data_IF_697603048980
#
_entry.id   IF_697603048980
#
_cell.length_a   1.000
_cell.length_b   1.000
_cell.length_c   1.000
_cell.angle_alpha   90.00
_cell.angle_beta   90.00
_cell.angle_gamma   90.00
#
_symmetry.space_group_name_H-M   'P 1'
#
loop_
_entity.id
_entity.type
_entity.pdbx_description
1 polymer ?
#
# COMPACT_ATOMS: atom_id res chain seq x y z
N UNK A 1 1.81 10.15 -12.90
CA UNK A 1 2.08 9.36 -11.61
C UNK A 1 3.37 9.73 -11.43
N UNK A 2 4.33 9.53 -12.00
CA UNK A 2 6.21 9.26 -11.48
C UNK A 2 6.07 10.68 -10.43
N UNK A 3 5.66 12.11 -11.08
CA UNK A 3 6.02 13.38 -9.66
C UNK A 3 5.51 13.01 -8.25
N UNK A 4 4.09 12.29 -8.42
CA UNK A 4 3.64 11.83 -7.26
C UNK A 4 4.04 10.60 -6.21
N UNK A 5 4.58 9.74 -6.69
CA UNK A 5 5.38 8.48 -6.15
C UNK A 5 6.29 8.94 -5.64
N UNK A 6 6.74 8.19 -4.26
CA UNK A 6 7.50 8.47 -3.38
C UNK A 6 7.83 7.46 -2.67
N UNK A 7 9.68 7.39 -2.14
CA UNK A 7 10.11 6.19 -1.22
C UNK A 7 9.74 6.39 0.39
N UNK A 8 8.48 5.59 0.84
CA UNK A 8 8.70 5.34 2.56
C UNK A 8 10.01 5.22 3.25
N UNK A 9 10.16 6.03 3.75
CA UNK A 9 11.88 6.11 4.50
C UNK A 9 11.99 6.07 5.96
N UNK A 10 12.56 4.77 6.59
CA UNK A 10 12.34 5.02 7.95
C UNK A 10 13.84 5.48 8.77
N UNK A 11 14.04 6.16 9.47
CA UNK A 11 15.34 7.10 10.20
C UNK A 11 15.08 6.53 11.85
N UNK A 12 16.67 5.98 12.12
CA UNK A 12 16.57 5.59 13.32
C UNK A 12 16.50 6.84 14.24
N UNK A 13 16.40 6.77 16.31
CA UNK A 13 16.86 7.73 17.02
C UNK A 13 17.78 8.90 17.03
N UNK A 14 18.70 7.70 16.51
CA UNK A 14 20.21 8.52 16.78
C UNK A 14 20.38 8.99 15.13
N UNK A 15 19.42 9.32 13.77
CA UNK A 15 19.76 9.83 13.03
C UNK A 15 20.98 9.00 12.02
N UNK A 16 21.66 7.85 12.07
CA UNK A 16 22.69 7.31 12.24
C UNK A 16 22.31 6.28 10.56
N UNK A 17 21.54 6.05 10.49
CA UNK A 17 20.47 4.83 9.59
C UNK A 17 19.30 5.69 8.95
N UNK A 18 19.31 5.23 7.96
CA UNK A 18 18.05 5.46 6.91
C UNK A 18 17.64 4.47 6.10
N UNK A 19 16.66 3.74 6.21
CA UNK A 19 16.03 2.55 5.75
C UNK A 19 14.73 2.50 4.48
N UNK A 20 15.32 2.36 3.48
CA UNK A 20 14.16 2.20 2.70
C UNK A 20 12.98 1.10 3.06
N UNK A 21 11.51 1.48 3.13
CA UNK A 21 10.68 0.52 3.34
C UNK A 21 9.61 -0.16 2.35
N UNK A 22 9.37 1.03 1.66
CA UNK A 22 8.44 0.89 0.73
C UNK A 22 7.95 1.73 -0.26
N UNK A 23 6.96 1.57 -1.24
CA UNK A 23 6.54 2.78 -2.06
C UNK A 23 5.10 3.33 -1.99
N UNK A 24 5.07 4.64 -1.86
CA UNK A 24 3.56 5.28 -1.72
C UNK A 24 3.69 5.91 -2.60
N UNK A 25 2.05 6.76 -3.23
CA UNK A 25 1.67 8.13 -3.80
C UNK A 25 0.86 8.60 -3.44
N UNK A 26 0.90 10.26 -3.73
CA UNK A 26 0.29 10.91 -3.32
C UNK A 26 -1.05 11.49 -3.94
N UNK A 27 -1.73 11.09 -3.26
CA UNK A 27 -3.49 10.99 -3.82
C UNK A 27 -4.41 12.40 -3.51
N UNK A 28 -3.91 12.96 -2.19
CA UNK A 28 -4.16 14.84 -1.94
C UNK A 28 -2.99 15.56 -1.85
N UNK A 29 -2.77 16.65 -1.62
CA UNK A 29 -1.68 17.51 -1.21
C UNK A 29 -1.01 17.00 -0.01
N UNK A 30 -2.08 16.27 1.03
CA UNK A 30 -1.51 16.08 2.29
C UNK A 30 -1.38 14.88 3.07
N UNK A 31 -2.11 13.93 1.97
CA UNK A 31 -2.03 12.47 2.03
C UNK A 31 -1.54 11.63 1.01
N UNK A 32 -0.96 10.28 1.22
CA UNK A 32 -0.62 9.60 0.83
C UNK A 32 -1.19 8.38 0.32
N UNK A 33 -1.16 7.33 -0.45
CA UNK A 33 -1.88 5.91 -0.42
C UNK A 33 -0.62 4.84 -0.64
N UNK A 34 -0.61 3.35 0.32
CA UNK A 34 0.03 2.51 0.38
C UNK A 34 -0.93 1.49 1.21
N UNK A 35 -0.23 0.39 1.17
CA UNK A 35 -0.88 -0.59 1.73
C UNK A 35 -0.41 -0.94 3.21
N UNK A 36 -1.59 -1.98 3.68
CA UNK A 36 -1.72 -1.81 5.82
C UNK A 36 -0.38 -2.31 6.41
N UNK A 37 0.03 -3.51 5.60
CA UNK A 37 1.10 -3.70 6.11
C UNK A 37 2.89 -2.87 6.56
N UNK A 38 2.62 -1.87 5.21
CA UNK A 38 4.07 -0.82 5.47
C UNK A 38 3.68 -0.12 6.05
N UNK A 39 2.31 0.54 6.17
CA UNK A 39 1.92 1.36 7.09
C UNK A 39 1.68 1.13 8.86
N UNK A 40 1.59 -0.46 9.00
CA UNK A 40 1.83 -0.87 10.19
C UNK A 40 3.09 -1.28 10.83
N UNK A 41 3.93 -1.15 9.85
CA UNK A 41 5.16 -1.61 10.12
C UNK A 41 6.14 -0.08 10.72
N UNK A 42 5.43 0.53 9.88
CA UNK A 42 6.25 2.15 10.11
C UNK A 42 5.71 2.75 11.58
N UNK A 43 4.11 2.75 11.69
CA UNK A 43 3.65 2.57 12.78
C UNK A 43 4.79 2.51 13.82
N UNK A 44 4.59 1.27 13.97
CA UNK A 44 5.09 0.43 14.41
C UNK A 44 7.28 0.86 15.24
N UNK A 45 7.85 0.93 14.27
CA UNK A 45 9.27 2.32 14.04
C UNK A 45 8.65 3.48 14.97
N UNK A 46 7.93 4.52 14.83
CA UNK A 46 7.39 5.31 15.13
C UNK A 46 7.23 5.12 16.89
N UNK A 47 6.55 4.59 16.97
CA UNK A 47 6.48 4.21 18.35
C UNK A 47 7.57 3.84 19.39
N UNK A 48 8.72 3.21 18.22
CA UNK A 48 10.06 3.58 19.01
C UNK A 48 11.38 4.47 18.73
N UNK A 49 10.67 5.72 18.65
CA UNK A 49 10.92 6.87 18.57
C UNK A 49 12.03 7.19 16.93
N UNK A 50 11.38 6.22 16.05
CA UNK A 50 11.94 6.37 14.56
C UNK A 50 11.46 7.25 14.14
N UNK A 51 11.86 8.25 13.05
CA UNK A 51 11.31 9.09 12.31
C UNK A 51 10.75 8.24 10.69
N UNK A 52 9.70 8.43 10.19
CA UNK A 52 8.99 8.36 9.13
C UNK A 52 9.00 9.43 8.51
N UNK A 53 9.77 9.15 7.26
CA UNK A 53 9.21 10.64 6.25
C UNK A 53 8.99 9.74 4.68
N UNK A 54 8.04 10.62 3.87
CA UNK A 54 8.33 10.25 2.41
C UNK A 54 9.46 11.14 1.53
N UNK A 55 9.95 10.38 0.67
CA UNK A 55 11.27 11.01 0.28
C UNK A 55 10.80 10.68 -2.00
N UNK A 56 10.53 11.67 -2.24
CA UNK A 56 10.32 12.07 -3.53
C UNK A 56 11.13 12.01 -4.48
N UNK A 57 11.57 10.68 -5.89
CA UNK A 57 12.84 10.80 -6.67
C UNK A 57 12.83 11.96 -7.37
N UNK A 58 11.73 12.25 -7.88
CA UNK A 58 11.83 13.25 -8.59
C UNK A 58 12.29 14.61 -7.98
N UNK A 59 12.46 14.94 -7.31
CA UNK A 59 13.27 16.29 -6.66
C UNK A 59 14.17 16.39 -5.69
N UNK A 60 13.93 14.71 -5.23
CA UNK A 60 14.57 15.06 -3.13
C UNK A 60 13.61 15.61 -2.19
N UNK A 61 12.43 16.13 -2.36
CA UNK A 61 11.62 16.28 -1.29
C UNK A 61 11.61 15.53 -0.29
N UNK A 62 11.72 15.90 1.12
CA UNK A 62 11.26 15.09 2.25
C UNK A 62 10.57 15.64 3.13
N UNK A 63 9.10 14.89 3.09
CA UNK A 63 7.99 15.24 4.65
C UNK A 63 7.64 14.20 5.57
N UNK A 64 7.64 14.65 6.39
CA UNK A 64 7.44 13.97 7.91
C UNK A 64 5.81 13.13 7.50
N UNK A 65 6.19 11.77 7.90
CA UNK A 65 4.77 11.28 8.11
C UNK A 65 4.03 11.49 9.55
N UNK A 66 3.11 11.70 9.28
CA UNK A 66 2.36 12.15 11.50
C UNK A 66 1.40 11.10 11.26
N UNK A 67 0.66 10.65 10.26
CA UNK A 67 -0.28 9.91 10.82
C UNK A 67 -0.31 9.02 9.97
N UNK A 68 -0.92 7.22 10.54
CA UNK A 68 -1.09 6.18 9.82
C UNK A 68 -2.32 5.79 10.17
N UNK A 69 -3.52 5.34 8.79
CA UNK A 69 -4.32 5.20 8.57
C UNK A 69 -4.67 3.63 8.11
N UNK A 70 -5.68 2.72 8.72
CA UNK A 70 -5.91 1.62 8.13
C UNK A 70 -7.38 1.36 8.13
N UNK A 71 -8.18 0.71 7.17
CA UNK A 71 -9.62 0.59 7.65
C UNK A 71 -9.44 -0.21 8.81
N UNK A 72 -10.43 -0.61 9.47
CA UNK A 72 -10.84 -0.97 11.06
C UNK A 72 -10.54 -2.17 11.01
N UNK A 73 -11.53 -2.80 9.81
CA UNK A 73 -11.16 -4.76 9.52
C UNK A 73 -9.86 -5.32 9.44
N UNK A 74 -8.80 -4.36 9.01
CA UNK A 74 -7.52 -4.81 8.64
C UNK A 74 -7.26 -5.24 10.02
N UNK A 75 -7.26 -4.52 11.31
CA UNK A 75 -6.78 -5.10 11.99
C UNK A 75 -7.33 -5.65 12.92
N UNK A 76 -8.86 -5.91 12.24
CA UNK A 76 -9.93 -7.07 13.13
C UNK A 76 -9.58 -8.48 12.48
N UNK A 77 -9.25 -8.48 10.91
CA UNK A 77 -8.87 -10.03 10.49
C UNK A 77 -7.14 -9.82 10.71
N UNK A 78 -6.13 -9.36 11.85
CA UNK A 78 -4.62 -9.83 12.25
C UNK A 78 -4.61 -11.29 12.09
N UNK A 79 -5.15 -11.69 12.51
CA UNK A 79 -4.92 -13.86 12.71
C UNK A 79 -5.88 -14.42 11.25
N UNK A 80 -6.57 -13.53 10.18
CA UNK A 80 -6.69 -14.06 9.21
C UNK A 80 -6.30 -13.64 8.04
N UNK A 81 -5.39 -13.92 7.78
CA UNK A 81 -4.28 -13.38 6.46
C UNK A 81 -5.30 -13.53 5.09
N UNK A 82 -5.54 -14.33 4.93
CA UNK A 82 -6.15 -14.46 3.39
C UNK A 82 -7.83 -13.81 3.21
N UNK A 83 -8.31 -13.08 4.60
CA UNK A 83 -9.11 -11.93 4.26
C UNK A 83 -8.41 -10.45 4.74
N UNK A 84 -7.47 -10.27 5.46
CA UNK A 84 -6.88 -9.17 5.80
C UNK A 84 -6.65 -8.61 3.93
N UNK A 85 -6.05 -9.51 3.48
CA UNK A 85 -5.34 -8.90 2.27
C UNK A 85 -6.41 -7.96 1.09
N UNK A 86 -7.16 -8.17 1.57
CA UNK A 86 -8.70 -7.76 0.55
C UNK A 86 -8.61 -5.80 1.17
N UNK A 87 -8.55 -5.55 2.36
CA UNK A 87 -8.51 -4.92 3.29
C UNK A 87 -6.94 -3.79 3.87
N UNK A 88 -5.78 -4.24 2.61
CA UNK A 88 -4.41 -4.27 2.75
C UNK A 88 -3.94 -2.48 1.62
N UNK A 89 -5.37 -1.63 2.72
CA UNK A 89 -5.04 0.01 1.91
C UNK A 89 -4.58 0.45 3.26
N UNK A 90 -3.51 1.60 2.88
CA UNK A 90 -3.49 2.60 4.24
C UNK A 90 -3.34 3.82 3.78
N UNK A 91 -3.93 4.88 4.50
CA UNK A 91 -3.71 6.58 4.10
C UNK A 91 -2.52 6.78 5.00
N UNK A 92 -1.82 7.85 4.61
CA UNK A 92 -0.07 8.13 5.31
C UNK A 92 -0.86 9.59 5.48
N UNK A 93 -0.84 10.09 6.48
CA UNK A 93 -1.31 12.17 6.50
C UNK A 93 0.33 12.46 6.64
N UNK A 94 0.84 13.54 6.03
CA UNK A 94 2.23 14.27 5.93
C UNK A 94 2.04 15.68 6.45
N UNK A 95 3.12 15.57 7.27
CA UNK A 95 3.50 17.21 8.11
C UNK A 95 3.58 18.07 6.87
N UNK A 96 3.05 18.79 5.80
CA UNK A 96 3.58 19.59 4.34
C UNK A 96 2.74 19.28 3.63
N UNK A 97 2.61 19.71 2.58
CA UNK A 97 2.27 19.46 0.78
C UNK A 97 2.98 18.91 0.12
N UNK A 98 2.43 18.08 -0.58
CA UNK A 98 2.75 17.60 -2.68
C UNK A 98 2.24 18.40 -2.94
N UNK A 99 2.25 18.88 -4.07
CA UNK A 99 1.34 19.39 -5.24
C UNK A 99 1.15 18.40 -6.43
N UNK A 100 2.05 17.61 -6.38
CA UNK A 100 1.84 16.28 -7.50
C UNK A 100 0.84 15.30 -6.87
N UNK A 101 -0.15 15.20 -7.61
CA UNK A 101 -0.87 14.39 -6.75
C UNK A 101 -1.26 13.17 -7.91
N UNK A 102 -1.71 12.02 -7.52
CA UNK A 102 -2.61 11.24 -8.69
C UNK A 102 -3.88 11.07 -8.16
N UNK A 103 -4.82 10.91 -9.44
CA UNK A 103 -5.80 10.56 -9.27
C UNK A 103 -6.49 8.98 -8.91
N UNK A 104 -7.52 8.91 -7.96
CA UNK A 104 -8.04 7.35 -8.02
C UNK A 104 -9.23 7.49 -9.48
N UNK A 105 -9.15 6.35 -9.60
CA UNK A 105 -9.99 5.27 -10.55
C UNK A 105 -11.14 5.73 -10.40
N UNK A 106 -12.39 5.83 -11.18
CA UNK A 106 -13.74 6.57 -11.19
C UNK A 106 -14.29 5.30 -10.48
N UNK A 107 -15.29 5.57 -10.30
CA UNK A 107 -16.72 4.18 -9.59
C UNK A 107 -16.69 3.36 -11.77
N UNK A 108 -16.86 3.37 -12.16
CA UNK A 108 -16.98 2.89 -13.45
C UNK A 108 -15.65 2.58 -14.02
N UNK A 109 -14.82 3.32 -14.16
CA UNK A 109 -13.27 2.61 -14.36
C UNK A 109 -12.84 1.05 -13.57
N UNK A 110 -13.36 1.10 -12.10
CA UNK A 110 -13.57 0.24 -11.24
C UNK A 110 -14.29 -0.76 -11.77
N UNK A 111 -15.45 -0.61 -12.14
CA UNK A 111 -16.36 -1.71 -12.85
C UNK A 111 -15.95 -2.37 -14.12
N UNK A 112 -15.61 -1.45 -14.49
CA UNK A 112 -14.88 -2.36 -15.62
C UNK A 112 -13.13 -3.20 -15.88
N UNK A 113 -12.85 -3.38 -14.93
CA UNK A 113 -11.83 -3.95 -14.72
C UNK A 113 -11.89 -5.44 -14.74
N UNK A 114 -11.58 -6.08 -16.15
CA UNK A 114 -11.32 -6.99 -16.30
C UNK A 114 -10.09 -7.94 -16.56
N UNK A 115 -10.32 -9.57 -16.71
CA UNK A 115 -9.33 -10.19 -16.90
C UNK A 115 -8.29 -9.69 -18.50
N UNK A 116 -7.10 -9.32 -18.14
CA UNK A 116 -6.73 -9.06 -19.48
C UNK A 116 -6.58 -7.09 -19.62
N UNK A 117 -6.68 -7.18 -18.66
CA UNK A 117 -6.49 -5.51 -18.44
C UNK A 117 -4.63 -4.99 -17.98
N UNK A 118 -4.17 -4.30 -18.87
CA UNK A 118 -2.96 -3.70 -18.50
C UNK A 118 -3.40 -2.82 -17.51
N UNK A 119 -1.99 -3.20 -16.59
CA UNK A 119 -1.52 -1.96 -15.79
C UNK A 119 -0.07 -1.67 -15.46
N UNK A 120 0.09 -0.33 -14.85
CA UNK A 120 1.50 -0.34 -14.82
C UNK A 120 1.23 0.00 -13.01
N UNK A 121 2.61 -0.23 -12.28
CA UNK A 121 3.05 -0.88 -11.39
C UNK A 121 4.11 0.37 -11.41
N UNK A 122 3.83 1.54 -10.75
CA UNK A 122 4.31 2.72 -10.69
C UNK A 122 5.40 2.76 -8.86
N UNK A 123 7.07 2.19 -9.45
CA UNK A 123 7.25 1.64 -7.58
C UNK A 123 8.90 2.24 -7.48
N UNK A 124 9.13 2.71 -6.58
CA UNK A 124 10.41 2.96 -6.44
C UNK A 124 11.57 1.88 -5.47
N UNK A 125 11.86 0.93 -6.48
CA UNK A 125 12.53 -0.47 -5.95
C UNK A 125 13.44 -0.34 -5.10
N UNK A 126 13.95 -0.76 -4.27
CA UNK A 126 15.29 -0.79 -3.20
C UNK A 126 15.70 -2.41 -2.59
N UNK A 127 16.63 -2.19 -2.06
CA UNK A 127 17.52 -3.33 -1.28
C UNK A 127 16.64 -3.65 0.01
N UNK A 128 16.22 -2.81 0.34
CA UNK A 128 15.84 -3.14 2.49
C UNK A 128 16.93 -2.52 3.55
N UNK A 129 17.93 -2.23 2.91
CA UNK A 129 19.11 -1.87 3.07
C UNK A 129 19.25 -0.53 4.11
N UNK A 130 20.09 -0.27 4.81
CA UNK A 130 20.14 0.98 4.59
C UNK A 130 20.68 2.16 3.94
N UNK A 131 20.05 3.51 3.37
CA UNK A 131 20.83 4.49 2.33
C UNK A 131 22.28 4.71 2.14
N UNK A 132 23.19 4.61 1.35
CA UNK A 132 24.14 5.07 1.32
C UNK A 132 24.51 6.73 0.28
N UNK A 133 25.27 7.21 0.32
CA UNK A 133 25.39 8.28 -0.58
C UNK A 133 25.72 7.66 -2.25
N UNK A 134 25.19 7.02 -2.73
CA UNK A 134 25.38 6.05 -3.95
C UNK A 134 24.18 5.86 -4.19
N UNK A 135 23.15 5.55 -3.30
CA UNK A 135 22.12 5.61 -3.86
C UNK A 135 21.03 6.57 -4.46
N UNK A 136 20.80 6.46 -5.48
CA UNK A 136 19.91 6.90 -6.53
C UNK A 136 18.32 6.34 -6.93
N UNK A 137 17.35 6.41 -5.88
CA UNK A 137 16.21 5.92 -5.77
C UNK A 137 15.73 6.57 -6.95
N UNK A 138 14.83 5.67 -8.02
CA UNK A 138 13.98 6.07 -9.04
C UNK A 138 12.60 5.77 -9.19
N UNK A 139 11.76 6.73 -9.79
CA UNK A 139 10.90 5.65 -9.90
C UNK A 139 10.49 4.70 -11.27
N UNK A 140 10.30 3.98 -10.85
CA UNK A 140 10.40 2.90 -12.16
C UNK A 140 8.81 2.57 -12.37
N UNK A 141 8.48 2.16 -13.90
CA UNK A 141 7.63 0.99 -14.49
C UNK A 141 7.69 0.01 -14.61
N UNK A 142 6.62 -1.28 -14.14
CA UNK A 142 6.65 -2.80 -14.52
C UNK A 142 5.28 -2.68 -15.07
N UNK A 143 5.13 -3.29 -15.96
CA UNK A 143 4.34 -3.74 -16.47
C UNK A 143 3.22 -5.02 -16.07
N UNK A 144 1.84 -5.20 -15.58
CA UNK A 144 1.60 -5.91 -15.16
C UNK A 144 -0.12 -6.26 -16.03
N UNK A 145 -0.75 -7.11 -15.57
CA UNK A 145 -2.15 -7.57 -16.65
C UNK A 145 -2.93 -8.04 -15.17
N UNK A 146 -4.46 -7.59 -15.06
CA UNK A 146 -5.37 -8.28 -14.54
C UNK A 146 -5.88 -9.84 -14.69
N UNK A 147 -5.33 -11.13 -13.98
CA UNK A 147 -5.73 -12.11 -14.62
C UNK A 147 -7.33 -12.44 -13.48
N UNK A 148 -7.55 -12.20 -12.27
CA UNK A 148 -8.79 -11.88 -11.90
C UNK A 148 -9.22 -11.21 -10.78
N UNK A 149 -10.31 -10.33 -10.73
CA UNK A 149 -10.61 -9.94 -9.51
C UNK A 149 -11.45 -10.91 -8.84
N UNK A 150 -11.26 -10.38 -7.65
CA UNK A 150 -12.26 -11.31 -6.16
C UNK A 150 -12.83 -10.16 -5.60
N UNK A 151 -13.70 -10.54 -5.15
CA UNK A 151 -14.71 -9.52 -4.30
C UNK A 151 -15.34 -10.37 -3.05
N UNK A 152 -14.66 -9.48 -1.40
CA UNK A 152 -15.38 -10.33 -0.91
C UNK A 152 -16.86 -9.96 -0.90
N UNK A 153 -17.61 -11.01 -1.23
CA UNK A 153 -19.53 -10.49 -0.70
C UNK A 153 -19.34 -9.97 0.25
N UNK A 154 -20.43 -8.95 0.61
CA UNK A 154 -20.85 -7.89 1.31
C UNK A 154 -21.57 -9.19 2.14
N UNK A 155 -21.22 -9.31 3.54
CA UNK A 155 -22.15 -9.81 4.45
C UNK A 155 -23.25 -8.86 4.72
N UNK A 156 -24.39 -9.48 5.09
CA UNK A 156 -25.51 -8.88 4.96
C UNK A 156 -25.74 -7.42 5.45
N UNK A 157 -24.20 -6.80 6.64
CA UNK A 157 -24.22 -5.41 7.15
C UNK A 157 -22.83 -4.96 6.49
N UNK A 158 -22.40 -4.83 5.31
CA UNK A 158 -21.43 -4.37 4.72
C UNK A 158 -21.02 -3.21 4.49
N UNK A 159 -20.41 -2.21 5.04
CA UNK A 159 -20.76 -0.84 4.57
C UNK A 159 -20.93 0.02 4.01
N UNK A 160 -21.74 1.15 3.65
CA UNK A 160 -22.05 1.81 2.19
C UNK A 160 -21.01 2.23 1.26
N UNK A 161 -19.89 1.94 1.89
CA UNK A 161 -18.26 2.51 1.15
C UNK A 161 -18.67 1.67 -0.09
N UNK A 162 -18.93 0.65 -0.23
CA UNK A 162 -18.44 -0.51 -0.88
C UNK A 162 -17.75 -1.37 -0.60
N UNK A 163 -18.22 -2.58 -1.40
CA UNK A 163 -17.42 -4.09 -0.44
C UNK A 163 -16.05 -3.69 -1.88
N UNK A 164 -14.90 -4.41 -0.14
CA UNK A 164 -13.26 -4.26 -0.80
C UNK A 164 -13.42 -5.45 -1.61
N UNK A 165 -12.32 -5.70 -2.66
CA UNK A 165 -11.96 -6.08 -3.69
C UNK A 165 -10.57 -6.53 -4.12
N UNK A 166 -9.91 -7.63 -4.43
CA UNK A 166 -8.90 -7.68 -4.52
C UNK A 166 -8.74 -8.10 -5.88
N UNK A 167 -7.41 -7.88 -6.83
CA UNK A 167 -6.74 -8.10 -8.20
C UNK A 167 -5.97 -8.64 -7.84
N UNK A 168 -5.90 -9.93 -8.59
CA UNK A 168 -4.66 -11.07 -8.89
C UNK A 168 -4.23 -10.58 -10.44
N UNK A 169 -2.61 -10.70 -10.16
CA UNK A 169 -1.84 -9.78 -10.95
C UNK A 169 -1.31 -11.05 -11.57
N UNK A 170 -0.60 -10.89 -13.03
CA UNK A 170 0.39 -11.94 -13.62
C UNK A 170 1.58 -10.68 -13.75
N UNK A 171 2.58 -11.08 -14.28
CA UNK A 171 4.53 -10.90 -14.59
C UNK A 171 5.10 -10.34 -13.55
N UNK A 172 6.22 -9.95 -14.42
CA UNK A 172 7.71 -10.03 -13.12
C UNK A 172 7.31 -8.36 -12.93
N UNK A 173 7.62 -8.22 -11.38
CA UNK A 173 7.58 -7.29 -10.74
C UNK A 173 8.65 -7.25 -10.22
N UNK A 174 9.27 -6.01 -9.69
CA UNK A 174 10.51 -5.53 -9.33
C UNK A 174 10.16 -5.99 -7.55
N UNK A 175 11.44 -6.78 -6.82
CA UNK A 175 10.83 -6.89 -5.72
C UNK A 175 11.03 -5.34 -4.23
N UNK A 176 10.59 -5.98 -3.29
CA UNK A 176 10.35 -5.00 -2.51
C UNK A 176 9.66 -3.87 -3.23
N UNK A 177 8.33 -3.49 -3.64
CA UNK A 177 7.95 -2.75 -4.41
C UNK A 177 6.79 -2.24 -3.39
N UNK A 178 6.07 -3.21 -1.86
CA UNK A 178 5.36 -2.86 -1.35
C UNK A 178 4.58 -1.33 -1.22
N UNK A 179 3.27 -1.02 -1.52
CA UNK A 179 2.71 0.34 -1.19
C UNK A 179 2.98 0.93 -2.51
N UNK A 180 3.23 0.18 -3.72
CA UNK A 180 3.66 0.91 -5.01
C UNK A 180 2.05 0.85 -5.71
N UNK A 181 1.48 1.90 -6.15
CA UNK A 181 0.14 2.53 -7.13
C UNK A 181 0.89 1.55 -8.37
N UNK A 182 -1.20 0.97 -8.89
CA UNK A 182 -0.97 0.17 -9.99
C UNK A 182 -2.38 1.28 -11.05
N UNK A 183 -1.51 1.50 -11.67
CA UNK A 183 -2.31 2.69 -12.38
C UNK A 183 -2.91 2.13 -13.74
N UNK A 184 -4.04 2.37 -14.21
CA UNK A 184 -5.00 2.35 -15.61
C UNK A 184 -4.27 3.07 -16.58
N UNK A 185 -4.85 3.05 -17.69
CA UNK A 185 -3.86 4.03 -19.57
C UNK A 185 -4.53 5.24 -19.18
N UNK A 186 -5.56 5.51 -18.49
CA UNK A 186 -5.72 6.79 -18.14
C UNK A 186 -4.82 7.10 -17.09
N UNK A 187 -3.96 6.55 -16.45
CA UNK A 187 -3.08 7.42 -14.97
C UNK A 187 -3.39 7.38 -13.87
N UNK A 188 -4.93 6.79 -13.90
CA UNK A 188 -5.76 6.69 -12.35
C UNK A 188 -5.09 5.56 -11.54
N UNK A 189 -5.01 5.57 -9.98
CA UNK A 189 -4.69 4.11 -9.49
C UNK A 189 -6.03 3.47 -9.39
N UNK A 190 -5.86 2.09 -9.63
CA UNK A 190 -7.25 1.24 -9.57
C UNK A 190 -6.26 0.22 -8.29
N UNK A 191 -5.59 -0.02 -8.45
CA UNK A 191 -5.12 -0.54 -6.69
C UNK A 191 -3.41 -0.12 -6.27
N UNK A 192 -3.53 -0.72 -5.38
CA UNK A 192 -1.93 -0.88 -4.60
C UNK A 192 -1.74 -1.97 -4.58
N UNK A 193 0.25 -2.24 -4.60
CA UNK A 193 0.72 -3.27 -4.20
C UNK A 193 0.91 -3.98 -2.74
N UNK A 194 0.18 -5.17 -2.62
CA UNK A 194 0.34 -6.11 -1.52
C UNK A 194 1.39 -6.56 -1.57
N UNK A 195 1.29 -7.86 -2.24
CA UNK A 195 2.33 -9.19 -1.78
C UNK A 195 2.26 -9.99 -3.44
N UNK A 196 3.47 -10.74 -3.10
CA UNK A 196 3.77 -11.57 -4.45
C UNK A 196 2.93 -12.82 -3.48
N UNK A 197 1.95 -13.41 -4.48
CA UNK A 197 1.31 -14.69 -3.63
C UNK A 197 2.42 -15.57 -3.66
N UNK A 198 1.98 -16.55 -2.23
CA UNK A 198 2.84 -18.00 -1.79
C UNK A 198 2.61 -19.07 -3.68
N UNK A 199 3.18 -19.33 -4.34
CA UNK A 199 2.78 -20.13 -4.95
C UNK A 199 1.96 -21.41 -4.60
N UNK A 200 0.64 -21.69 -5.37
CA UNK A 200 -0.08 -22.78 -4.71
C UNK A 200 -0.89 -23.19 -6.15
N UNK A 201 -1.30 -24.55 -5.55
CA UNK A 201 -1.90 -25.53 -6.51
C UNK A 201 -1.76 -25.30 -8.26
N UNK A 202 -2.60 -25.24 -8.88
CA UNK A 202 -2.70 -25.21 -9.96
C UNK A 202 -1.55 -23.91 -10.94
N UNK A 203 -1.69 -23.42 -10.18
CA UNK A 203 -1.22 -21.63 -10.16
C UNK A 203 0.57 -21.78 -10.57
N UNK A 204 1.27 -22.84 -9.67
CA UNK A 204 2.37 -23.11 -9.40
C UNK A 204 3.06 -23.64 -10.47
N UNK A 205 1.82 -24.92 -11.36
CA UNK A 205 1.88 -25.96 -11.87
C UNK A 205 2.04 -25.34 -13.44
N UNK A 206 1.28 -24.12 -13.71
CA UNK A 206 1.42 -23.37 -14.47
C UNK A 206 2.39 -22.25 -14.65
N UNK A 207 3.41 -22.18 -13.73
CA UNK A 207 4.43 -21.14 -13.44
C UNK A 207 4.19 -20.12 -13.20
N UNK A 208 2.76 -19.34 -13.14
CA UNK A 208 2.14 -18.25 -13.15
C UNK A 208 2.61 -17.52 -11.61
N UNK A 209 2.96 -16.29 -11.79
CA UNK A 209 3.66 -15.59 -11.03
C UNK A 209 2.47 -14.32 -10.62
N UNK A 210 1.94 -14.85 -9.76
CA UNK A 210 1.00 -14.32 -8.86
C UNK A 210 0.92 -13.10 -8.10
N UNK A 211 0.68 -11.89 -8.19
CA UNK A 211 0.14 -10.78 -7.25
C UNK A 211 -0.97 -10.31 -6.55
N UNK A 212 -1.05 -9.84 -5.34
CA UNK A 212 -2.13 -9.03 -5.02
C UNK A 212 -2.02 -7.76 -4.73
N UNK A 213 -3.12 -7.22 -5.36
CA UNK A 213 -3.38 -5.83 -5.02
C UNK A 213 -5.06 -5.29 -4.40
N UNK A 214 -4.93 -4.63 -3.36
CA UNK A 214 -6.28 -4.44 -2.75
C UNK A 214 -6.99 -3.18 -4.19
N UNK A 215 -8.39 -3.43 -4.47
CA UNK A 215 -8.71 -2.35 -5.51
C UNK A 215 -8.89 -1.32 -3.94
N UNK A 216 -8.23 0.53 -4.94
CA UNK A 216 -8.73 1.45 -4.15
C UNK A 216 -10.64 2.25 -3.60
N UNK A 217 -11.48 1.26 -4.00
CA UNK A 217 -12.68 1.80 -3.33
C UNK A 217 -12.71 2.23 -2.41
N UNK A 218 -12.18 1.82 -0.87
CA UNK A 218 -12.10 2.28 0.16
C UNK A 218 -11.55 3.57 0.00
N UNK A 219 -10.80 3.55 -0.25
CA UNK A 219 -9.81 4.72 -0.10
C UNK A 219 -10.26 6.38 -0.94
N UNK A 220 -10.92 5.72 -1.89
CA UNK A 220 -11.90 6.92 -2.52
C UNK A 220 -12.97 6.74 -1.76
N UNK A 221 -13.97 6.15 -0.71
CA UNK A 221 -14.83 6.44 0.22
C UNK A 221 -14.10 7.40 1.34
N UNK A 222 -12.72 7.07 1.90
CA UNK A 222 -11.98 7.77 2.60
C UNK A 222 -12.03 9.70 2.19
N UNK A 223 -11.45 9.29 1.30
CA UNK A 223 -11.31 10.57 0.34
C UNK A 223 -12.43 11.78 -0.04
N UNK A 224 -13.67 10.78 -0.22
CA UNK A 224 -15.20 11.57 -0.21
C UNK A 224 -15.42 12.06 1.21
N UNK A 225 -15.20 11.33 1.89
CA UNK A 225 -15.61 12.15 3.68
C UNK A 225 -16.19 10.69 3.79
N UNK A 226 -16.79 9.35 3.21
CA UNK A 226 -18.19 8.73 3.15
C UNK A 226 -17.99 7.69 4.25
N UNK A 227 -16.73 7.75 4.71
CA UNK A 227 -16.05 6.42 5.37
C UNK A 227 -14.95 6.60 6.75
N UNK A 228 -15.03 7.66 6.92
CA UNK A 228 -14.05 8.57 7.68
C UNK A 228 -13.76 7.87 9.53
N UNK A 229 -14.71 7.17 10.17
CA UNK A 229 -15.24 6.41 10.85
C UNK A 229 -14.64 5.27 10.95
N UNK A 230 -14.19 4.38 9.98
CA UNK A 230 -13.68 3.53 9.42
C UNK A 230 -12.48 3.50 9.52
N UNK A 231 -11.40 4.40 9.66
CA UNK A 231 -10.09 4.55 9.69
C UNK A 231 -9.97 4.81 10.78
N UNK A 232 -8.98 3.66 11.49
CA UNK A 232 -7.87 3.80 12.71
C UNK A 232 -6.22 4.00 12.87
N UNK A 233 -5.90 3.93 13.42
CA UNK A 233 -4.23 4.00 13.81
C UNK A 233 -4.31 2.46 13.75
N UNK A 234 -3.14 1.81 12.70
CA UNK A 234 -2.96 0.27 12.76
C UNK A 234 -2.03 -0.10 13.77
N UNK A 235 -2.88 -1.72 14.23
CA UNK A 235 -1.76 -2.24 15.09
C UNK A 235 -0.62 -3.07 14.90
N UNK A 236 0.25 -2.63 15.46
CA UNK A 236 1.46 -3.06 15.23
C UNK A 236 1.86 -4.28 15.77
N UNK A 237 2.45 -5.73 14.98
CA UNK A 237 2.31 -7.20 15.16
C UNK A 237 3.14 -7.23 15.96
N UNK A 238 3.75 -6.43 17.07
CA UNK A 238 5.07 -7.06 17.63
C UNK A 238 5.03 -6.58 18.73
N UNK A 239 3.82 -6.30 19.66
CA UNK A 239 3.46 -5.44 21.04
C UNK A 239 2.52 -6.21 21.49
N UNK A 240 2.35 -7.57 21.07
CA UNK A 240 1.79 -8.60 22.11
C UNK A 240 2.53 -8.96 22.86
N UNK A 241 3.32 -8.28 24.42
CA UNK A 241 3.75 -8.69 25.33
C UNK A 241 3.55 -10.48 25.85
N UNK A 242 4.40 -10.66 26.08
CA UNK A 242 4.16 -12.25 25.91
C UNK A 242 3.20 -12.57 27.59
N UNK A 243 1.89 -12.86 27.26
CA UNK A 243 1.51 -13.41 28.94
C UNK A 243 2.10 -14.19 29.43
N UNK A 244 2.59 -14.10 30.72
CA UNK A 244 3.35 -14.93 31.77
C UNK A 244 2.45 -16.04 31.89
N UNK A 245 2.93 -17.21 31.39
CA UNK A 245 2.22 -18.23 31.62
C UNK A 245 2.44 -18.51 33.00
N UNK A 246 1.28 -19.01 33.95
CA UNK A 246 1.12 -19.29 35.49
C UNK A 246 2.22 -20.46 35.55
N UNK A 247 2.60 -20.75 36.59
CA UNK A 247 3.40 -21.32 37.44
C UNK A 247 3.07 -22.99 37.41
#
# INVERSE_FOLDING_TARGET
VAPAVCLLMAETPDKSKSFPCGTACAIREDALLTNGMLAAELQGKRLKDWQVKAVWPSDGQELPVREFLVHKVFNATADAPGERIYWELAILRLDGKRPAVVPLAEPQELAEIESGLPLACACVPHRGLPRTRFDRPRVEQSLTEVYLQTRLTAAEDAPPSGAPALLHLTGTLPQNIYGSPLVNAAGRVVGVYAEKAAPSGADAAAGLELHYAPLVTLARAYLAGQSLDDWTQPECPHNQTPTPSPP
#
